data_IF_521057726544
#
_entry.id   IF_521057726544
#
_cell.length_a   1.000
_cell.length_b   1.000
_cell.length_c   1.000
_cell.angle_alpha   90.00
_cell.angle_beta   90.00
_cell.angle_gamma   90.00
#
_symmetry.space_group_name_H-M   'P 1'
#
loop_
_entity.id
_entity.type
_entity.pdbx_description
1 polymer ?
#
# COMPACT_ATOMS: atom_id res chain seq x y z
N UNK A 1 1.15 17.09 -14.75
CA UNK A 1 2.11 17.29 -13.45
C UNK A 1 3.34 18.45 -14.33
N UNK A 2 3.40 19.01 -14.63
CA UNK A 2 4.69 19.71 -15.07
C UNK A 2 3.84 21.62 -15.01
N UNK A 3 2.99 21.72 -14.34
CA UNK A 3 2.53 23.12 -14.07
C UNK A 3 3.39 23.71 -13.13
N UNK A 4 3.56 23.06 -11.58
CA UNK A 4 4.54 24.17 -10.98
C UNK A 4 5.84 24.23 -11.25
N UNK A 5 6.51 23.38 -12.47
CA UNK A 5 7.99 23.39 -12.78
C UNK A 5 7.54 24.48 -13.68
N UNK A 6 6.63 24.51 -14.69
CA UNK A 6 6.87 25.43 -15.39
C UNK A 6 6.35 26.99 -15.14
N UNK A 7 5.71 27.32 -13.82
CA UNK A 7 5.36 28.67 -13.45
C UNK A 7 6.46 29.22 -12.62
N UNK A 8 7.02 27.70 -12.15
CA UNK A 8 8.29 28.28 -10.94
C UNK A 8 9.75 28.95 -12.59
N UNK A 9 10.15 28.30 -13.30
CA UNK A 9 10.76 28.93 -14.37
C UNK A 9 9.95 30.49 -14.96
N UNK A 10 8.59 30.70 -15.13
CA UNK A 10 8.01 31.76 -15.92
C UNK A 10 8.06 33.17 -14.63
N UNK A 11 7.92 32.62 -12.95
CA UNK A 11 7.65 33.61 -12.44
C UNK A 11 9.45 34.13 -11.44
N UNK A 12 10.27 33.08 -11.62
CA UNK A 12 11.46 33.25 -10.77
C UNK A 12 12.60 33.26 -11.88
N UNK A 13 13.54 34.50 -11.12
CA UNK A 13 14.71 34.73 -11.73
C UNK A 13 15.64 33.01 -12.23
N UNK A 14 16.40 32.95 -12.52
CA UNK A 14 16.98 31.35 -12.54
C UNK A 14 17.69 30.64 -11.37
N UNK A 15 18.50 31.71 -10.56
CA UNK A 15 18.97 31.54 -9.08
C UNK A 15 17.44 30.67 -8.41
N UNK A 16 16.90 31.63 -8.17
CA UNK A 16 15.66 31.23 -6.88
C UNK A 16 14.84 29.59 -7.42
N UNK A 17 14.42 29.85 -9.06
CA UNK A 17 14.15 28.79 -10.08
C UNK A 17 15.01 27.33 -9.41
N UNK A 18 16.24 27.62 -9.09
CA UNK A 18 17.09 26.67 -9.10
C UNK A 18 16.79 25.97 -7.53
N UNK A 19 16.75 26.83 -6.42
CA UNK A 19 16.38 26.82 -5.64
C UNK A 19 15.01 26.79 -5.20
N UNK A 20 13.85 26.69 -5.57
CA UNK A 20 12.70 25.96 -5.87
C UNK A 20 12.99 24.47 -6.07
N UNK A 21 14.04 24.34 -7.42
CA UNK A 21 14.03 22.83 -7.59
C UNK A 21 14.96 21.84 -6.75
N UNK A 22 15.37 22.38 -5.79
CA UNK A 22 16.14 21.56 -5.11
C UNK A 22 15.61 21.62 -4.06
N UNK A 23 14.67 22.61 -3.13
CA UNK A 23 13.57 22.33 -2.20
C UNK A 23 12.53 21.53 -2.66
N UNK A 24 12.33 21.12 -4.03
CA UNK A 24 11.29 19.90 -4.66
C UNK A 24 11.53 18.53 -4.30
N UNK A 25 12.98 18.42 -4.64
CA UNK A 25 14.17 17.46 -4.97
C UNK A 25 14.59 16.82 -3.26
N UNK A 26 14.73 17.74 -2.45
CA UNK A 26 14.84 17.21 -1.10
C UNK A 26 13.49 16.75 -0.31
N UNK A 27 12.07 17.23 -0.98
CA UNK A 27 11.28 17.38 -0.81
C UNK A 27 10.64 15.48 -0.86
N UNK A 28 10.71 15.43 -1.96
CA UNK A 28 10.50 13.86 -2.42
C UNK A 28 11.47 12.91 -2.19
N UNK A 29 12.80 13.11 -2.16
CA UNK A 29 14.31 12.53 -1.09
C UNK A 29 13.78 11.90 -0.49
N UNK A 30 13.25 12.68 0.96
CA UNK A 30 13.16 11.58 2.11
C UNK A 30 11.77 10.91 1.92
N UNK A 31 10.43 10.86 1.67
CA UNK A 31 9.22 9.77 1.34
C UNK A 31 10.18 8.82 0.75
N UNK A 32 10.69 8.92 -0.52
CA UNK A 32 11.53 7.81 -0.84
C UNK A 32 12.25 7.07 -0.51
N UNK A 33 13.08 7.46 0.30
CA UNK A 33 14.30 7.01 1.35
C UNK A 33 13.52 5.75 2.45
N UNK A 34 12.35 6.55 2.91
CA UNK A 34 11.37 6.24 3.79
C UNK A 34 10.86 4.36 3.59
N UNK A 35 10.16 4.94 2.21
CA UNK A 35 9.70 3.66 1.66
C UNK A 35 10.92 2.85 1.49
N UNK A 36 11.83 3.36 0.79
CA UNK A 36 12.68 2.11 0.14
C UNK A 36 13.61 1.47 1.36
N UNK A 37 13.26 1.83 2.56
CA UNK A 37 14.01 0.89 3.85
C UNK A 37 12.62 0.55 4.72
N UNK A 38 11.32 0.61 4.56
CA UNK A 38 10.56 -0.17 4.77
C UNK A 38 10.10 -1.15 4.11
N UNK A 39 10.17 -1.10 2.85
CA UNK A 39 10.04 -2.42 2.14
C UNK A 39 11.55 -3.43 1.93
N UNK A 40 12.62 -3.10 1.71
CA UNK A 40 13.94 -3.53 2.29
C UNK A 40 13.57 -4.42 4.19
N UNK A 41 12.74 -3.74 5.10
CA UNK A 41 12.82 -4.06 5.91
C UNK A 41 11.74 -5.65 5.91
N UNK A 42 10.60 -5.22 5.44
CA UNK A 42 9.36 -6.22 5.18
C UNK A 42 10.34 -7.36 4.16
N UNK A 43 11.23 -6.98 3.62
CA UNK A 43 11.68 -8.15 2.45
C UNK A 43 12.75 -9.51 3.56
N UNK A 44 13.32 -8.77 4.73
CA UNK A 44 14.59 -9.20 5.03
C UNK A 44 14.00 -9.81 5.95
N UNK A 45 13.10 -9.16 6.68
CA UNK A 45 12.45 -9.59 8.12
C UNK A 45 10.84 -10.59 8.08
N UNK A 46 10.44 -11.04 6.80
CA UNK A 46 9.08 -11.07 6.38
C UNK A 46 9.59 -12.68 5.45
N UNK A 47 10.61 -12.63 4.73
CA UNK A 47 10.66 -13.34 3.58
C UNK A 47 12.45 -14.06 3.44
N UNK A 48 13.40 -13.15 3.74
CA UNK A 48 14.52 -13.63 4.16
C UNK A 48 14.71 -14.46 5.22
N UNK A 49 14.53 -13.73 6.55
CA UNK A 49 14.31 -14.53 7.36
C UNK A 49 13.87 -15.71 7.96
N UNK A 50 12.76 -15.91 7.51
CA UNK A 50 11.74 -17.33 8.07
C UNK A 50 12.35 -18.07 6.26
N UNK A 51 12.90 -17.90 5.29
CA UNK A 51 12.22 -19.03 4.59
C UNK A 51 14.01 -19.56 4.09
N UNK A 52 14.67 -18.14 3.81
CA UNK A 52 16.34 -18.43 3.43
C UNK A 52 17.08 -18.91 4.64
N UNK A 53 17.46 -17.58 5.86
CA UNK A 53 18.00 -17.84 6.90
C UNK A 53 17.24 -17.95 8.25
N UNK A 54 16.97 -18.63 9.16
CA UNK A 54 16.64 -18.48 10.32
C UNK A 54 17.49 -18.04 11.38
N UNK A 55 19.06 -18.18 11.48
CA UNK A 55 19.83 -17.73 12.23
C UNK A 55 20.70 -16.43 11.25
N UNK A 56 19.85 -15.45 11.13
CA UNK A 56 20.49 -14.08 10.58
C UNK A 56 20.91 -13.51 11.41
N UNK A 57 22.07 -12.82 11.71
CA UNK A 57 23.12 -12.19 12.50
C UNK A 57 22.57 -10.57 12.29
N UNK A 58 22.72 -9.39 13.06
CA UNK A 58 22.65 -8.27 12.77
C UNK A 58 23.37 -7.39 11.86
N UNK A 59 24.49 -8.27 11.96
CA UNK A 59 24.99 -7.61 10.13
C UNK A 59 24.20 -8.29 9.22
N UNK A 60 24.44 -9.50 9.10
CA UNK A 60 23.87 -9.73 7.80
C UNK A 60 22.51 -9.27 7.81
N UNK A 61 22.15 -9.34 8.69
CA UNK A 61 20.39 -8.78 8.69
C UNK A 61 20.59 -6.79 7.68
N UNK A 62 21.48 -6.34 8.53
CA UNK A 62 21.46 -4.87 7.31
C UNK A 62 22.49 -5.18 6.33
N UNK A 63 22.82 -6.13 6.09
CA UNK A 63 23.52 -5.92 4.67
C UNK A 63 22.24 -6.29 3.82
N UNK A 64 21.67 -7.62 4.15
CA UNK A 64 20.57 -7.61 3.13
C UNK A 64 19.85 -6.51 3.11
N UNK A 65 19.40 -5.68 4.08
CA UNK A 65 18.76 -4.70 4.11
C UNK A 65 18.70 -3.45 3.02
N UNK A 66 20.25 -3.27 3.08
CA UNK A 66 21.04 -2.26 2.11
C UNK A 66 20.42 -3.04 0.32
N UNK A 67 20.82 -3.95 0.41
CA UNK A 67 20.59 -4.72 -0.66
C UNK A 67 19.37 -4.71 -1.80
N UNK A 68 18.51 -5.03 -0.80
CA UNK A 68 17.38 -4.74 -1.20
C UNK A 68 16.93 -3.43 -1.47
N UNK A 69 16.92 -2.46 -0.52
CA UNK A 69 16.61 -1.27 -1.01
C UNK A 69 17.51 -0.82 -1.92
N UNK A 70 18.65 -0.67 -2.18
CA UNK A 70 19.12 -0.85 -3.78
C UNK A 70 18.75 -1.28 -4.85
N UNK A 71 17.99 -2.72 -4.61
CA UNK A 71 17.32 -2.83 -5.82
C UNK A 71 15.75 -2.54 -5.64
N UNK A 72 15.54 -1.71 -5.08
CA UNK A 72 14.04 -0.99 -4.95
C UNK A 72 14.12 0.14 -5.61
N UNK A 73 15.23 0.90 -5.10
CA UNK A 73 15.41 1.95 -6.27
C UNK A 73 15.77 2.11 -7.38
N UNK A 74 16.63 0.82 -7.92
CA UNK A 74 16.74 0.64 -8.91
C UNK A 74 15.94 0.31 -9.89
N UNK A 75 14.80 -0.29 -9.23
CA UNK A 75 13.66 -0.90 -9.71
C UNK A 75 12.78 0.09 -10.18
N UNK A 76 12.80 1.57 -9.45
CA UNK A 76 11.81 2.67 -9.29
C UNK A 76 12.47 3.36 -10.37
N UNK A 77 14.08 3.64 -10.51
CA UNK A 77 14.91 3.87 -11.57
C UNK A 77 14.61 3.77 -13.01
N UNK A 78 14.24 2.00 -12.94
CA UNK A 78 13.71 1.68 -14.88
C UNK A 78 12.35 2.34 -14.73
N UNK A 79 11.62 2.21 -13.93
CA UNK A 79 10.01 2.83 -14.28
C UNK A 79 10.10 4.00 -14.58
N UNK A 80 10.86 4.74 -13.86
CA UNK A 80 11.01 6.20 -14.46
C UNK A 80 11.73 5.97 -15.57
N UNK A 81 12.40 5.60 -16.18
CA UNK A 81 13.35 5.39 -17.68
C UNK A 81 12.37 5.15 -18.47
N UNK A 82 11.67 4.07 -18.23
CA UNK A 82 10.95 3.29 -19.38
C UNK A 82 9.22 4.04 -19.19
N UNK A 83 8.45 4.58 -18.04
CA UNK A 83 7.18 4.68 -18.56
C UNK A 83 7.23 6.32 -18.69
N UNK A 84 6.28 6.60 -19.15
CA UNK A 84 5.73 8.27 -19.51
C UNK A 84 5.61 8.61 -18.13
N UNK A 85 5.67 9.91 -17.90
CA UNK A 85 5.79 10.70 -16.34
C UNK A 85 4.38 10.96 -16.00
N UNK A 86 3.45 11.01 -17.38
CA UNK A 86 1.75 11.09 -16.91
C UNK A 86 1.47 10.28 -16.52
N UNK A 87 1.86 8.70 -15.80
CA UNK A 87 1.64 7.73 -15.46
C UNK A 87 2.16 7.43 -13.77
N UNK A 88 2.99 8.07 -13.75
CA UNK A 88 3.16 8.48 -12.48
C UNK A 88 2.20 8.48 -11.51
N UNK A 89 0.88 9.23 -11.40
CA UNK A 89 0.12 9.23 -10.76
C UNK A 89 -0.72 8.19 -10.56
N UNK A 90 -1.15 8.00 -11.51
CA UNK A 90 -1.86 6.87 -11.97
C UNK A 90 -1.39 5.56 -10.85
N UNK A 91 0.38 5.22 -10.96
CA UNK A 91 0.72 4.42 -10.58
C UNK A 91 0.47 4.52 -9.46
N UNK A 92 0.91 5.18 -8.36
CA UNK A 92 0.71 5.58 -6.91
C UNK A 92 -0.86 5.56 -6.27
N UNK A 93 -1.76 6.11 -7.70
CA UNK A 93 -3.41 5.38 -7.16
C UNK A 93 -3.89 3.67 -7.12
N UNK A 94 -3.05 2.85 -8.36
CA UNK A 94 -2.70 1.82 -8.38
C UNK A 94 -2.47 1.31 -7.12
N UNK A 95 -1.63 1.63 -6.90
CA UNK A 95 -0.76 1.22 -5.56
C UNK A 95 -1.88 1.75 -4.20
N UNK A 96 -2.45 2.28 -4.37
CA UNK A 96 -3.32 2.67 -2.82
C UNK A 96 -4.37 1.72 -3.15
N UNK A 97 -4.80 1.55 -4.57
CA UNK A 97 -5.95 0.43 -4.33
C UNK A 97 -5.66 -0.87 -3.89
N UNK A 98 -4.59 -1.45 -3.74
CA UNK A 98 -3.83 -2.65 -2.64
C UNK A 98 -3.71 -2.02 -1.70
N UNK A 99 -2.94 -1.16 -0.80
CA UNK A 99 -2.98 -0.88 0.41
C UNK A 99 -4.15 -0.47 0.82
N UNK A 100 -5.11 0.35 0.16
CA UNK A 100 -6.38 0.23 0.83
C UNK A 100 -7.34 -1.38 1.69
N UNK A 101 -6.62 -2.15 0.87
CA UNK A 101 -7.59 -3.17 1.10
C UNK A 101 -7.17 -4.25 2.48
N UNK A 102 -5.98 -3.50 3.24
CA UNK A 102 -5.73 -3.73 4.30
C UNK A 102 -6.69 -3.10 5.48
N UNK A 103 -6.64 -2.25 5.24
CA UNK A 103 -7.58 -1.47 6.07
C UNK A 103 -8.77 -2.20 6.81
N UNK A 104 -9.37 -3.19 6.54
CA UNK A 104 -10.44 -3.42 6.93
C UNK A 104 -9.72 -4.48 8.46
N UNK A 105 -8.67 -5.47 7.93
CA UNK A 105 -7.83 -6.14 8.85
C UNK A 105 -7.51 -5.41 9.97
N UNK A 106 -7.03 -4.46 9.90
CA UNK A 106 -5.76 -3.36 10.41
C UNK A 106 -7.05 -2.93 12.02
N UNK A 107 -8.09 -2.19 11.38
CA UNK A 107 -9.33 -1.46 12.11
C UNK A 107 -9.68 -2.58 12.81
N UNK A 108 -10.59 -3.29 12.13
CA UNK A 108 -11.56 -4.43 12.48
C UNK A 108 -10.33 -5.63 13.35
N UNK A 109 -9.41 -5.94 12.98
CA UNK A 109 -8.14 -6.86 14.04
C UNK A 109 -8.14 -6.24 15.54
N UNK A 110 -7.75 -4.67 15.09
CA UNK A 110 -7.26 -4.19 16.24
C UNK A 110 -8.25 -3.80 16.98
N UNK A 111 -9.32 -3.26 16.86
CA UNK A 111 -10.00 -2.49 17.75
C UNK A 111 -11.49 -3.33 18.01
N UNK A 112 -11.77 -4.62 16.82
CA UNK A 112 -12.97 -5.03 17.57
C UNK A 112 -12.78 -6.79 17.12
N UNK A 113 -13.24 -7.18 18.22
CA UNK A 113 -13.37 -9.04 18.24
C UNK A 113 -14.26 -9.48 17.24
N UNK A 114 -15.18 -9.03 16.74
CA UNK A 114 -16.50 -9.28 16.17
C UNK A 114 -16.34 -9.85 15.14
N UNK A 115 -15.17 -10.03 14.08
CA UNK A 115 -14.60 -10.21 12.49
C UNK A 115 -13.90 -11.31 12.93
N UNK A 116 -14.07 -12.71 12.17
CA UNK A 116 -12.89 -13.89 12.42
C UNK A 116 -11.60 -13.22 11.41
N UNK A 117 -10.76 -13.65 11.49
CA UNK A 117 -8.92 -13.75 10.61
C UNK A 117 -9.62 -14.37 9.98
N UNK A 118 -10.39 -15.34 10.00
CA UNK A 118 -10.38 -16.38 8.33
C UNK A 118 -11.58 -15.31 7.26
N UNK A 119 -12.25 -14.49 7.80
CA UNK A 119 -13.42 -13.88 7.27
C UNK A 119 -12.73 -12.52 6.46
N UNK A 120 -11.90 -12.14 7.76
CA UNK A 120 -11.57 -10.62 7.02
C UNK A 120 -9.98 -11.26 5.91
N UNK A 121 -9.64 -12.56 6.06
CA UNK A 121 -8.60 -13.08 5.13
C UNK A 121 -9.18 -13.07 3.68
N UNK A 122 -10.53 -13.88 3.25
CA UNK A 122 -10.89 -14.05 2.41
C UNK A 122 -12.24 -12.84 1.75
N UNK A 123 -12.40 -11.43 2.72
CA UNK A 123 -13.09 -10.51 2.45
C UNK A 123 -11.56 -9.68 1.82
N UNK A 124 -10.29 -9.66 2.27
CA UNK A 124 -8.75 -9.25 1.53
C UNK A 124 -8.74 -9.93 0.39
N UNK A 125 -8.71 -10.67 0.42
CA UNK A 125 -9.11 -11.60 -0.90
C UNK A 125 -9.78 -11.18 -2.16
N UNK A 126 -10.50 -11.28 -2.00
CA UNK A 126 -12.56 -10.75 -2.76
C UNK A 126 -11.65 -8.81 -3.12
N UNK A 127 -11.19 -8.19 -2.33
CA UNK A 127 -11.01 -7.10 -2.45
C UNK A 127 -9.82 -6.70 -3.30
N UNK A 128 -9.23 -7.77 -2.92
CA UNK A 128 -7.49 -7.66 -4.10
C UNK A 128 -8.09 -7.92 -5.69
N UNK A 129 -8.81 -9.23 -5.61
CA UNK A 129 -9.55 -9.63 -6.85
C UNK A 129 -9.70 -8.59 -7.43
N UNK A 130 -11.13 -8.15 -7.04
CA UNK A 130 -11.95 -6.92 -7.59
C UNK A 130 -10.93 -5.36 -8.11
N UNK A 131 -10.49 -5.55 -7.00
CA UNK A 131 -9.56 -3.96 -7.70
C UNK A 131 -8.58 -4.39 -8.25
N UNK A 132 -7.89 -5.42 -8.70
CA UNK A 132 -6.67 -5.67 -9.65
C UNK A 132 -7.60 -6.30 -11.26
N UNK A 133 -8.70 -6.87 -11.22
CA UNK A 133 -9.80 -7.07 -12.68
C UNK A 133 -10.17 -5.59 -12.79
N UNK A 134 -10.83 -4.77 -11.88
CA UNK A 134 -12.13 -3.65 -12.18
C UNK A 134 -10.16 -2.29 -12.93
N UNK A 135 -9.55 -2.94 -12.36
CA UNK A 135 -7.57 -1.82 -12.72
C UNK A 135 -7.75 -1.88 -14.05
N UNK A 136 -7.66 -3.39 -14.01
CA UNK A 136 -7.16 -4.03 -15.73
C UNK A 136 -8.08 -3.93 -17.25
N UNK A 137 -9.37 -3.71 -16.22
CA UNK A 137 -10.38 -3.86 -17.44
C UNK A 137 -10.52 -2.44 -17.71
N UNK A 138 -10.10 -1.25 -16.72
CA UNK A 138 -10.41 -0.26 -16.98
C UNK A 138 -9.03 0.30 -17.73
N UNK A 139 -8.04 -0.10 -18.42
CA UNK A 139 -6.98 0.20 -18.94
C UNK A 139 -6.06 0.96 -17.81
N UNK A 140 -5.85 -0.04 -16.50
CA UNK A 140 -4.90 0.73 -15.56
C UNK A 140 -4.69 2.07 -15.11
N UNK A 141 -6.36 2.38 -15.62
CA UNK A 141 -6.80 3.89 -14.68
C UNK A 141 -7.37 3.07 -13.23
N UNK A 142 -7.00 4.46 -12.64
CA UNK A 142 -7.51 3.99 -10.98
C UNK A 142 -9.10 4.71 -10.82
N UNK A 143 -9.45 5.53 -11.60
CA UNK A 143 -10.93 5.88 -11.67
C UNK A 143 -11.52 5.10 -12.72
N UNK A 144 -13.24 4.64 -12.25
CA UNK A 144 -14.12 4.13 -13.06
C UNK A 144 -15.36 4.75 -13.19
N UNK A 145 -15.60 5.45 -14.08
CA UNK A 145 -16.83 6.45 -14.41
C UNK A 145 -18.06 5.13 -13.80
N UNK A 146 -18.80 5.45 -13.07
CA UNK A 146 -20.44 4.26 -12.67
C UNK A 146 -21.34 6.24 -13.07
N UNK A 147 -22.21 5.39 -13.86
CA UNK A 147 -23.44 5.86 -13.97
C UNK A 147 -24.64 6.09 -13.05
N UNK A 148 -24.41 7.15 -12.07
CA UNK A 148 -25.74 7.64 -10.63
C UNK A 148 -26.64 8.19 -11.44
N UNK A 149 -27.15 7.54 -12.21
CA UNK A 149 -29.07 8.11 -12.52
C UNK A 149 -28.98 8.32 -13.79
N UNK A 150 -29.67 8.97 -14.66
CA UNK A 150 -29.83 9.81 -15.83
C UNK A 150 -28.99 10.81 -15.81
N UNK A 151 -28.19 10.72 -16.71
CA UNK A 151 -27.00 11.84 -17.13
C UNK A 151 -25.89 12.07 -16.33
N UNK A 152 -25.45 11.43 -14.93
CA UNK A 152 -25.07 11.79 -14.30
C UNK A 152 -23.70 10.57 -14.24
N UNK A 153 -22.40 10.81 -14.55
CA UNK A 153 -21.12 10.11 -14.43
C UNK A 153 -20.26 10.45 -13.77
N UNK A 154 -20.01 10.08 -12.84
CA UNK A 154 -19.21 10.55 -12.02
C UNK A 154 -18.33 9.41 -11.86
N UNK A 155 -16.85 9.50 -11.71
CA UNK A 155 -15.61 9.28 -11.57
C UNK A 155 -15.58 8.41 -10.02
N UNK A 156 -15.10 7.16 -9.70
CA UNK A 156 -15.64 6.60 -8.17
C UNK A 156 -13.85 6.22 -8.45
N UNK A 157 -13.74 5.93 -7.49
CA UNK A 157 -11.96 5.20 -7.31
C UNK A 157 -12.45 3.56 -6.57
N UNK A 158 -11.59 3.30 -7.82
CA UNK A 158 -11.47 1.72 -7.83
C UNK A 158 -11.52 1.03 -6.23
N UNK A 159 -10.49 1.82 -5.69
CA UNK A 159 -9.79 1.24 -4.29
C UNK A 159 -11.37 1.43 -3.29
N UNK A 160 -12.19 2.17 -3.37
CA UNK A 160 -13.20 2.67 -2.47
C UNK A 160 -14.26 1.10 -2.67
N UNK A 161 -14.10 0.94 -4.09
CA UNK A 161 -15.41 -0.49 -4.55
C UNK A 161 -14.54 -1.80 -4.24
N UNK A 162 -13.32 -1.55 -4.22
CA UNK A 162 -12.71 -3.02 -3.53
C UNK A 162 -12.19 -3.11 -2.25
N UNK A 163 -12.98 -1.59 -1.65
CA UNK A 163 -12.71 -1.67 0.18
C UNK A 163 -14.08 -2.23 0.31
N UNK A 164 -15.25 -1.52 -0.42
CA UNK A 164 -16.74 -2.36 -0.23
C UNK A 164 -17.01 -3.46 -0.21
N UNK A 165 -16.33 -3.94 -1.27
CA UNK A 165 -16.08 -5.71 -1.40
C UNK A 165 -15.72 -6.52 -0.53
N UNK A 166 -14.50 -5.77 0.09
CA UNK A 166 -13.90 -6.79 1.27
C UNK A 166 -14.99 -6.36 2.43
N UNK A 167 -14.71 -5.40 3.04
CA UNK A 167 -15.94 -5.24 4.03
C UNK A 167 -17.19 -6.43 3.71
N UNK A 168 -17.69 -6.44 2.85
CA UNK A 168 -19.06 -7.20 2.28
C UNK A 168 -19.12 -8.50 2.64
N UNK A 169 -17.88 -8.88 2.20
CA UNK A 169 -17.40 -10.17 1.90
C UNK A 169 -17.22 -10.49 3.45
N UNK A 170 -15.96 -9.81 4.24
CA UNK A 170 -15.42 -10.02 5.60
C UNK A 170 -17.15 -10.41 6.90
N UNK A 171 -18.15 -9.23 6.17
CA UNK A 171 -19.00 -9.25 7.42
C UNK A 171 -19.99 -10.69 7.19
N UNK A 172 -20.54 -11.14 5.71
CA UNK A 172 -21.22 -12.04 5.25
C UNK A 172 -20.17 -13.29 5.77
N UNK A 173 -19.63 -13.24 5.89
CA UNK A 173 -18.42 -14.50 5.83
C UNK A 173 -18.13 -14.90 7.58
N UNK A 174 -18.33 -14.13 8.22
CA UNK A 174 -17.74 -13.88 9.85
C UNK A 174 -19.22 -15.00 10.35
N UNK A 175 -20.20 -15.06 10.35
CA UNK A 175 -21.60 -15.43 10.95
C UNK A 175 -21.42 -17.11 10.12
N UNK A 176 -20.81 -17.51 9.21
CA UNK A 176 -20.69 -18.77 7.97
C UNK A 176 -19.30 -19.41 9.41
N UNK A 177 -18.09 -18.58 8.89
CA UNK A 177 -17.13 -18.87 9.96
C UNK A 177 -17.39 -19.27 11.96
N UNK A 178 -18.29 -18.23 12.18
CA UNK A 178 -18.78 -18.91 13.39
C UNK A 178 -19.43 -19.60 13.35
N UNK A 179 -20.42 -20.27 12.54
CA UNK A 179 -21.21 -21.24 12.19
C UNK A 179 -20.91 -22.94 12.11
N UNK A 180 -19.31 -22.53 11.62
CA UNK A 180 -18.51 -23.97 11.27
C UNK A 180 -17.14 -24.14 12.57
N UNK A 181 -17.81 -24.12 13.75
CA UNK A 181 -16.68 -24.06 14.54
C UNK A 181 -15.37 -23.87 14.58
N UNK A 182 -14.69 -23.37 13.69
CA UNK A 182 -13.18 -22.54 13.90
C UNK A 182 -12.48 -22.47 14.76
N UNK A 183 -12.20 -22.95 16.05
CA UNK A 183 -11.63 -22.90 16.70
C UNK A 183 -10.87 -20.82 16.72
N UNK A 184 -11.12 -20.58 17.58
CA UNK A 184 -10.54 -18.97 17.25
C UNK A 184 -8.95 -18.83 17.49
N UNK A 185 -8.37 -18.24 17.05
CA UNK A 185 -6.86 -18.31 17.29
C UNK A 185 -6.79 -18.06 18.75
N UNK A 186 -5.77 -18.17 19.81
CA UNK A 186 -5.72 -18.51 20.98
C UNK A 186 -5.06 -16.42 20.94
N UNK A 187 -5.71 -15.34 22.11
CA UNK A 187 -4.34 -14.68 22.04
C UNK A 187 -3.46 -14.62 22.47
N UNK A 188 -2.08 -14.75 22.21
CA UNK A 188 -1.35 -15.19 22.40
C UNK A 188 -0.25 -14.11 23.35
N UNK A 189 -1.15 -12.62 23.27
CA UNK A 189 -0.62 -11.75 23.76
C UNK A 189 -0.98 -11.89 25.68
N UNK A 190 0.03 -11.44 26.42
CA UNK A 190 0.11 -11.76 28.32
C UNK A 190 -0.29 -9.92 28.27
N UNK A 191 -0.34 -9.59 29.50
CA UNK A 191 -0.31 -8.56 29.89
C UNK A 191 0.75 -7.88 30.31
N UNK A 192 1.96 -8.78 30.62
CA UNK A 192 3.26 -8.80 30.80
C UNK A 192 4.23 -8.21 29.51
N UNK A 193 3.35 -8.55 28.32
CA UNK A 193 4.29 -7.99 27.16
C UNK A 193 3.85 -6.37 27.06
N UNK A 194 2.85 -6.09 27.83
CA UNK A 194 2.89 -4.12 27.83
C UNK A 194 3.40 -3.55 29.08
N UNK A 195 3.75 -4.56 29.68
CA UNK A 195 3.96 -3.66 31.34
C UNK A 195 5.57 -3.41 30.98
N UNK A 196 6.38 -4.01 29.86
CA UNK A 196 7.91 -3.79 29.86
C UNK A 196 8.63 -2.76 29.13
N UNK A 197 7.23 -1.54 28.88
CA UNK A 197 7.41 -0.38 27.77
C UNK A 197 7.30 1.08 28.53
N UNK A 198 7.52 1.09 30.32
CA UNK A 198 7.62 2.47 30.80
C UNK A 198 8.98 2.43 31.32
#
# INVERSE_FOLDING_TARGET
SMAVPALINASFPPWFAGFCFAAIALGALVPAAIMSIGAANLVTRNIWRPYVNKNLGDAAEARIAKIVSLLVKFGALLCVLYLPTQFAIDLQLLGGIWMLQIFPAVICGLFTRWLRPSALLLGWIAGMATGSVLAWDNGLKPVVAIAFGVGAHRGVYIGLIALAVNFFIAIVVTPVAVALRKKEPSDLTLAVDYEDTL
#
